data_IF_957186306153
#
_entry.id   IF_957186306153
#
_cell.length_a   1.000
_cell.length_b   1.000
_cell.length_c   1.000
_cell.angle_alpha   90.00
_cell.angle_beta   90.00
_cell.angle_gamma   90.00
#
_symmetry.space_group_name_H-M   'P 1'
#
loop_
_entity.id
_entity.type
_entity.pdbx_description
1 polymer ?
#
# COMPACT_ATOMS: atom_id res chain seq x y z
N UNK A 1 50.50 -62.20 -23.37
CA UNK A 1 50.56 -61.49 -24.72
C UNK A 1 50.66 -59.89 -24.45
N UNK A 2 51.83 -59.74 -23.84
CA UNK A 2 51.98 -57.96 -24.13
C UNK A 2 53.34 -58.13 -24.92
N UNK A 3 52.19 -57.40 -26.04
CA UNK A 3 52.97 -56.93 -27.26
C UNK A 3 52.56 -56.33 -28.06
N UNK A 4 51.39 -55.67 -27.54
CA UNK A 4 50.38 -54.87 -28.58
C UNK A 4 50.40 -52.86 -28.28
N UNK A 5 51.35 -53.03 -27.37
CA UNK A 5 52.19 -51.87 -27.18
C UNK A 5 53.46 -51.49 -28.63
N UNK A 6 52.77 -49.97 -29.50
CA UNK A 6 53.97 -49.04 -29.67
C UNK A 6 53.28 -48.21 -30.91
N UNK A 7 52.03 -48.68 -31.56
CA UNK A 7 52.10 -47.94 -33.36
C UNK A 7 50.50 -47.37 -33.12
N UNK A 8 50.52 -46.13 -32.33
CA UNK A 8 50.08 -45.14 -32.80
C UNK A 8 50.22 -44.10 -31.62
N UNK A 9 50.84 -43.62 -31.34
CA UNK A 9 51.12 -42.62 -30.12
C UNK A 9 51.35 -41.62 -30.83
N UNK A 10 51.12 -40.92 -32.27
CA UNK A 10 50.79 -39.77 -32.70
C UNK A 10 50.05 -39.71 -33.79
N UNK A 11 49.28 -38.78 -33.22
CA UNK A 11 48.43 -37.92 -34.21
C UNK A 11 47.37 -37.39 -33.47
N UNK A 12 47.46 -35.97 -32.64
CA UNK A 12 46.60 -35.29 -32.62
C UNK A 12 45.57 -34.65 -32.24
N UNK A 13 45.08 -34.13 -30.96
CA UNK A 13 44.08 -33.77 -31.12
C UNK A 13 44.32 -32.96 -29.49
N UNK A 14 44.55 -32.03 -29.03
CA UNK A 14 44.34 -30.88 -28.73
C UNK A 14 43.47 -31.03 -26.94
N UNK A 15 44.28 -30.78 -25.87
CA UNK A 15 43.88 -30.57 -24.27
C UNK A 15 43.00 -29.62 -24.60
N UNK A 16 41.47 -29.39 -24.07
CA UNK A 16 41.04 -27.88 -23.41
C UNK A 16 40.78 -28.59 -21.96
N UNK A 17 41.63 -27.71 -21.42
CA UNK A 17 40.98 -27.32 -19.85
C UNK A 17 39.84 -26.85 -19.84
N UNK A 18 38.71 -27.42 -19.89
CA UNK A 18 37.36 -26.96 -19.07
C UNK A 18 37.75 -26.17 -17.70
N UNK A 19 37.90 -24.86 -17.06
CA UNK A 19 37.77 -24.61 -15.63
C UNK A 19 36.55 -24.84 -15.28
N UNK A 20 36.35 -24.92 -14.39
CA UNK A 20 35.18 -24.99 -13.86
C UNK A 20 34.77 -23.97 -13.56
N UNK A 21 33.63 -23.36 -14.75
CA UNK A 21 32.59 -22.04 -13.90
C UNK A 21 31.59 -22.80 -13.67
N UNK A 22 32.12 -22.43 -11.60
CA UNK A 22 30.42 -22.48 -11.34
C UNK A 22 29.52 -21.19 -12.16
N UNK A 23 28.29 -22.41 -12.40
CA UNK A 23 27.16 -21.72 -12.32
C UNK A 23 27.03 -20.62 -11.44
N UNK A 24 27.25 -19.70 -11.51
CA UNK A 24 26.36 -18.59 -10.53
C UNK A 24 24.98 -18.70 -10.80
N UNK A 25 23.99 -19.03 -9.98
CA UNK A 25 23.37 -19.02 -9.96
C UNK A 25 22.58 -17.90 -10.38
N UNK A 26 22.19 -17.51 -11.90
CA UNK A 26 21.16 -16.91 -12.29
C UNK A 26 19.40 -17.30 -11.45
N UNK A 27 19.23 -16.31 -10.36
CA UNK A 27 18.22 -16.03 -10.09
C UNK A 27 17.74 -15.62 -11.08
N UNK A 28 17.15 -16.21 -12.17
CA UNK A 28 16.42 -15.79 -13.57
C UNK A 28 14.82 -15.64 -12.45
N UNK A 29 14.61 -14.40 -11.78
CA UNK A 29 13.37 -13.29 -11.48
C UNK A 29 12.54 -13.81 -13.00
N UNK A 30 12.46 -14.64 -13.48
CA UNK A 30 11.00 -14.37 -14.24
C UNK A 30 10.30 -13.49 -13.53
N UNK A 31 10.18 -12.17 -14.31
CA UNK A 31 8.91 -11.57 -14.11
C UNK A 31 7.73 -12.14 -13.76
N UNK A 32 6.93 -11.92 -12.86
CA UNK A 32 5.45 -12.65 -12.34
C UNK A 32 4.77 -12.50 -13.99
N UNK A 33 4.49 -13.66 -14.79
CA UNK A 33 3.67 -13.00 -16.71
C UNK A 33 2.02 -12.67 -15.96
N UNK A 34 2.10 -12.12 -14.86
CA UNK A 34 0.92 -11.54 -14.86
C UNK A 34 0.86 -10.55 -14.93
N UNK A 35 -0.37 -9.47 -15.67
CA UNK A 35 -0.69 -7.96 -15.79
C UNK A 35 -1.03 -7.48 -14.20
N UNK A 36 -0.13 -6.65 -14.00
CA UNK A 36 -0.20 -5.50 -12.71
C UNK A 36 -1.68 -5.54 -12.31
N UNK A 37 -2.42 -4.87 -13.76
CA UNK A 37 -3.73 -4.61 -13.69
C UNK A 37 -4.94 -6.03 -13.23
N UNK A 38 -4.86 -6.84 -13.75
CA UNK A 38 -5.12 -8.33 -13.60
C UNK A 38 -4.74 -8.66 -11.96
N UNK A 39 -3.72 -8.71 -11.50
CA UNK A 39 -3.46 -9.42 -10.13
C UNK A 39 -4.44 -8.23 -9.21
N UNK A 40 -3.98 -7.04 -9.64
CA UNK A 40 -5.09 -6.10 -8.47
C UNK A 40 -6.42 -6.05 -8.77
N UNK A 41 -7.04 -7.16 -9.82
CA UNK A 41 -8.67 -7.13 -10.29
C UNK A 41 -8.99 -8.56 -9.42
N UNK A 42 -7.77 -9.54 -9.54
CA UNK A 42 -8.14 -10.84 -9.01
C UNK A 42 -7.95 -10.40 -7.10
N UNK A 43 -7.11 -9.55 -7.17
CA UNK A 43 -7.22 -9.46 -5.19
C UNK A 43 -8.46 -8.54 -4.86
N UNK A 44 -9.16 -7.83 -5.70
CA UNK A 44 -9.97 -6.95 -5.11
C UNK A 44 -11.02 -7.85 -5.35
N UNK A 45 -11.08 -8.87 -5.97
CA UNK A 45 -12.41 -9.94 -6.22
C UNK A 45 -12.25 -10.74 -5.27
N UNK A 46 -11.11 -11.07 -5.07
CA UNK A 46 -11.00 -12.62 -4.07
C UNK A 46 -10.86 -11.97 -2.48
N UNK A 47 -10.14 -10.74 -2.21
CA UNK A 47 -9.35 -10.39 -0.94
C UNK A 47 -10.41 -9.06 -0.65
N UNK A 48 -10.95 -8.57 -1.55
CA UNK A 48 -11.61 -7.18 -0.99
C UNK A 48 -12.07 -6.88 0.07
N UNK A 49 -13.00 -7.59 1.10
CA UNK A 49 -13.98 -7.81 2.25
C UNK A 49 -13.15 -7.82 3.04
N UNK A 50 -11.65 -8.76 2.93
CA UNK A 50 -10.87 -8.85 4.31
C UNK A 50 -9.80 -7.64 4.25
N UNK A 51 -9.72 -6.97 3.74
CA UNK A 51 -8.89 -5.71 4.11
C UNK A 51 -9.64 -4.45 4.42
N UNK A 52 -10.66 -4.42 3.56
CA UNK A 52 -11.48 -2.85 4.03
C UNK A 52 -11.96 -2.62 5.41
N UNK A 53 -11.44 -1.52 5.83
CA UNK A 53 -12.02 -0.73 6.98
C UNK A 53 -13.53 -1.41 7.79
N UNK A 54 -13.65 -1.46 8.82
CA UNK A 54 -13.01 -1.19 9.69
C UNK A 54 -11.94 -2.29 9.86
N UNK A 55 -10.99 -1.53 11.11
CA UNK A 55 -9.84 -2.38 11.03
C UNK A 55 -10.22 -3.89 12.05
N UNK A 56 -11.05 -3.94 12.94
CA UNK A 56 -11.67 -4.78 13.41
C UNK A 56 -13.07 -5.50 13.08
N UNK A 57 -13.47 -6.38 13.17
CA UNK A 57 -12.84 -7.83 12.96
C UNK A 57 -11.88 -7.63 12.42
N UNK A 58 -10.53 -8.76 12.38
CA UNK A 58 -9.47 -9.16 11.65
C UNK A 58 -10.23 -10.79 11.27
N UNK A 59 -10.70 -11.12 10.37
CA UNK A 59 -11.59 -12.28 9.37
C UNK A 59 -10.73 -12.72 8.64
N UNK A 60 -10.43 -14.46 9.27
CA UNK A 60 -9.48 -15.67 8.22
C UNK A 60 -9.92 -15.52 6.75
N UNK A 61 -9.06 -15.17 6.11
CA UNK A 61 -8.88 -15.30 4.54
C UNK A 61 -9.07 -16.41 3.86
N UNK A 62 -10.26 -16.34 2.78
CA UNK A 62 -10.74 -18.13 2.21
C UNK A 62 -9.62 -18.20 1.62
N UNK A 63 -9.71 -19.57 1.38
CA UNK A 63 -8.46 -20.39 0.18
C UNK A 63 -8.46 -19.83 -1.05
N UNK A 64 -9.38 -18.86 -1.83
CA UNK A 64 -9.53 -18.02 -3.03
C UNK A 64 -8.85 -17.36 -2.57
N UNK A 65 -8.66 -16.16 -1.61
CA UNK A 65 -8.09 -14.82 -1.19
C UNK A 65 -6.26 -15.25 -1.30
N UNK A 66 -6.18 -16.71 -0.57
CA UNK A 66 -5.10 -16.99 -0.05
C UNK A 66 -4.17 -17.46 -1.75
N UNK A 67 -5.09 -18.27 -2.25
CA UNK A 67 -4.52 -18.69 -3.80
C UNK A 67 -3.87 -17.78 -4.58
N UNK A 68 -4.10 -16.19 -4.34
CA UNK A 68 -4.49 -14.89 -4.89
C UNK A 68 -3.01 -14.05 -4.52
N UNK A 69 -3.02 -14.22 -3.31
CA UNK A 69 -2.43 -13.55 -2.27
C UNK A 69 -0.45 -14.34 -2.46
N UNK A 70 -0.82 -15.87 -2.93
CA UNK A 70 0.42 -16.74 -3.28
C UNK A 70 1.13 -16.09 -4.42
N UNK A 71 0.56 -15.75 -5.45
CA UNK A 71 0.66 -15.34 -7.09
C UNK A 71 0.55 -14.07 -7.64
N UNK A 72 0.40 -12.91 -7.15
CA UNK A 72 0.50 -11.49 -7.29
C UNK A 72 1.37 -11.20 -7.11
N UNK A 73 1.86 -9.92 -8.15
CA UNK A 73 2.94 -9.37 -8.20
C UNK A 73 3.06 -8.48 -7.20
N UNK A 74 3.48 -8.43 -5.61
CA UNK A 74 3.46 -7.24 -4.64
C UNK A 74 4.01 -5.88 -4.60
N UNK A 75 5.31 -5.83 -5.45
CA UNK A 75 5.73 -4.57 -5.80
C UNK A 75 4.71 -4.07 -6.90
N UNK A 76 4.08 -4.44 -7.98
CA UNK A 76 3.26 -3.82 -8.79
C UNK A 76 1.83 -3.32 -7.65
N UNK A 77 1.61 -4.29 -7.15
CA UNK A 77 0.26 -4.01 -6.36
C UNK A 77 0.35 -2.87 -5.48
N UNK A 78 1.54 -2.82 -4.83
CA UNK A 78 2.31 -1.62 -3.96
C UNK A 78 2.35 -0.02 -4.81
N UNK A 79 2.35 -0.56 -6.11
CA UNK A 79 2.61 0.71 -6.73
C UNK A 79 1.12 1.72 -7.62
N UNK A 80 0.37 0.49 -7.38
CA UNK A 80 -0.94 0.93 -7.44
C UNK A 80 -1.94 1.69 -6.30
N UNK A 81 -1.08 1.28 -5.16
CA UNK A 81 -1.85 1.48 -3.68
C UNK A 81 -1.11 3.62 -3.79
N UNK A 82 -2.31 4.34 -3.81
CA UNK A 82 -2.52 5.73 -4.06
C UNK A 82 -3.10 5.94 -2.42
N UNK A 83 -3.18 7.39 -2.41
CA UNK A 83 -3.76 7.48 -1.03
C UNK A 83 -5.23 7.16 -1.16
N UNK A 84 -5.89 7.71 -1.97
CA UNK A 84 -7.06 7.06 -1.41
C UNK A 84 -7.64 5.59 -1.54
N UNK A 85 -6.56 4.84 -1.60
CA UNK A 85 -6.93 3.65 -1.42
C UNK A 85 -6.54 3.19 -0.46
N UNK A 86 -5.47 3.47 0.12
CA UNK A 86 -4.65 3.80 1.42
C UNK A 86 -6.27 4.22 2.60
N UNK A 87 -6.75 5.11 2.44
CA UNK A 87 -8.09 5.35 3.09
C UNK A 87 -9.42 4.21 2.92
N UNK A 88 -9.43 3.28 1.74
CA UNK A 88 -10.28 2.56 1.46
C UNK A 88 -9.27 1.04 2.95
N UNK A 89 -8.52 0.78 2.41
CA UNK A 89 -7.59 -0.62 3.19
C UNK A 89 -6.90 -0.33 4.50
N UNK A 90 -7.46 -1.17 5.24
CA UNK A 90 -6.63 -1.42 6.46
C UNK A 90 -5.40 -2.16 6.48
N UNK A 91 -4.49 -1.57 6.31
CA UNK A 91 -2.74 -1.85 6.51
C UNK A 91 -3.13 -3.04 7.58
N UNK A 92 -3.44 -2.83 8.31
CA UNK A 92 -3.32 -3.98 9.64
C UNK A 92 -4.18 -5.42 9.47
N UNK A 93 -5.08 -5.12 8.44
CA UNK A 93 -5.74 -6.43 7.88
C UNK A 93 -4.92 -6.82 6.87
N UNK A 94 -4.12 -6.13 5.79
CA UNK A 94 -3.94 -6.68 4.80
C UNK A 94 -1.78 -7.20 5.70
N UNK A 95 -1.85 -6.86 6.47
CA UNK A 95 -0.53 -7.19 7.24
C UNK A 95 -1.16 -8.88 7.95
N UNK A 96 -2.38 -8.81 8.75
CA UNK A 96 -2.57 -10.20 8.82
C UNK A 96 -3.41 -11.65 7.57
N UNK A 97 -3.49 -10.83 6.77
CA UNK A 97 -4.30 -11.07 5.61
C UNK A 97 -2.85 -12.14 4.95
N UNK A 98 -2.08 -11.60 4.57
CA UNK A 98 -0.22 -11.90 3.98
C UNK A 98 0.00 -12.91 4.69
N UNK A 99 0.20 -12.70 6.38
CA UNK A 99 0.83 -13.52 7.71
C UNK A 99 -0.09 -14.93 7.25
N UNK A 100 -1.58 -14.87 7.52
CA UNK A 100 -2.60 -15.93 7.26
C UNK A 100 -2.28 -16.89 6.09
N UNK A 101 -2.15 -15.90 4.97
CA UNK A 101 -1.86 -16.65 3.68
C UNK A 101 -0.42 -17.03 3.58
N UNK A 102 0.44 -17.38 4.84
CA UNK A 102 1.68 -17.89 4.74
C UNK A 102 2.82 -16.71 3.63
N UNK A 103 2.21 -15.92 3.02
CA UNK A 103 3.16 -14.49 2.72
C UNK A 103 3.58 -13.28 3.36
N UNK A 104 4.12 -13.56 4.37
CA UNK A 104 4.20 -12.17 4.88
C UNK A 104 4.92 -11.26 4.14
N UNK A 105 4.86 -10.20 4.53
CA UNK A 105 5.47 -9.04 3.97
C UNK A 105 6.74 -8.61 4.60
N UNK A 106 7.27 -8.08 3.97
CA UNK A 106 8.79 -7.90 4.58
C UNK A 106 8.78 -6.53 5.72
N UNK A 107 9.42 -7.17 7.20
CA UNK A 107 9.54 -6.07 8.48
C UNK A 107 10.05 -4.71 7.08
N UNK A 108 9.36 -3.80 7.42
CA UNK A 108 9.69 -2.14 7.02
C UNK A 108 9.53 -2.41 5.34
N UNK A 109 8.94 -3.19 4.56
CA UNK A 109 8.17 -2.65 3.40
C UNK A 109 7.27 -1.69 3.16
N UNK A 110 7.40 -0.86 1.78
CA UNK A 110 6.60 0.23 2.14
C UNK A 110 5.53 0.13 0.73
N UNK A 111 4.21 0.47 0.97
CA UNK A 111 3.43 0.20 -0.20
C UNK A 111 2.73 1.13 -0.45
N UNK A 112 2.61 1.71 -1.79
CA UNK A 112 2.03 3.42 -1.83
C UNK A 112 2.79 4.46 -1.82
N UNK A 113 2.63 5.61 -2.64
CA UNK A 113 3.29 6.48 -2.86
C UNK A 113 3.92 7.17 -1.68
N UNK A 114 3.25 6.89 -0.47
CA UNK A 114 4.26 7.53 0.73
C UNK A 114 5.62 7.27 1.16
N UNK A 115 6.46 7.06 0.15
CA UNK A 115 7.66 6.33 0.34
C UNK A 115 8.19 7.07 -0.94
N UNK A 116 7.86 7.53 -2.47
CA UNK A 116 8.63 8.31 -3.60
C UNK A 116 9.07 9.66 -3.63
N UNK A 117 8.39 10.39 -2.71
CA UNK A 117 8.30 11.94 -2.95
C UNK A 117 9.63 12.71 -2.41
N UNK A 118 10.51 12.84 -2.70
CA UNK A 118 11.75 13.43 -2.50
C UNK A 118 11.51 13.90 -3.70
N UNK A 119 10.92 14.63 -3.91
CA UNK A 119 10.49 15.42 -5.26
C UNK A 119 9.82 17.16 -4.76
N UNK A 120 10.81 18.13 -4.75
CA UNK A 120 10.82 19.11 -4.61
C UNK A 120 9.58 19.88 -5.69
N UNK A 121 8.72 20.37 -5.62
CA UNK A 121 8.39 21.91 -6.90
C UNK A 121 7.21 22.53 -6.06
N UNK A 122 7.26 23.23 -5.52
CA UNK A 122 6.21 24.67 -5.19
C UNK A 122 4.80 24.52 -5.23
N UNK A 123 4.38 23.95 -5.21
CA UNK A 123 2.70 23.36 -5.00
C UNK A 123 2.26 22.01 -4.21
N UNK A 124 3.00 21.70 -3.07
CA UNK A 124 3.20 20.21 -2.56
C UNK A 124 2.75 20.67 -0.99
N UNK A 125 2.43 21.72 -0.88
CA UNK A 125 1.75 21.70 0.85
C UNK A 125 0.02 20.98 0.49
N UNK A 126 -0.77 20.97 0.17
CA UNK A 126 -1.57 19.66 -0.02
C UNK A 126 -1.77 18.86 0.23
N UNK A 127 -0.87 18.07 -0.35
CA UNK A 127 -0.64 16.97 -0.69
C UNK A 127 0.09 16.41 0.41
N UNK A 128 1.16 17.08 1.14
CA UNK A 128 1.98 16.63 2.82
C UNK A 128 1.05 17.14 3.26
N UNK A 129 0.05 17.98 3.21
CA UNK A 129 -1.40 18.02 4.27
C UNK A 129 -2.31 17.37 4.52
N UNK A 130 -2.08 16.44 3.48
CA UNK A 130 -3.32 15.48 3.61
C UNK A 130 -2.93 14.09 3.90
N UNK A 131 -1.14 13.59 3.46
CA UNK A 131 -0.81 12.73 4.50
C UNK A 131 -0.44 12.96 5.92
N UNK A 132 -0.39 14.03 6.21
CA UNK A 132 -0.11 14.52 7.61
C UNK A 132 -1.58 14.18 8.63
N UNK A 133 -2.45 14.84 7.81
CA UNK A 133 -3.88 14.38 8.36
C UNK A 133 -4.25 13.14 8.39
N UNK A 134 -4.02 12.43 7.36
CA UNK A 134 -4.26 10.82 7.37
C UNK A 134 -3.72 10.02 8.25
N UNK A 135 -2.38 10.44 8.84
CA UNK A 135 -1.25 9.77 9.48
C UNK A 135 -1.93 10.34 10.84
N UNK A 136 -2.14 11.53 11.23
CA UNK A 136 -2.45 12.21 13.13
C UNK A 136 -3.73 11.72 13.02
N UNK A 137 -4.51 12.11 12.04
CA UNK A 137 -6.55 12.32 12.59
C UNK A 137 -6.95 11.20 11.93
N UNK A 138 -6.71 10.17 11.26
CA UNK A 138 -7.51 9.26 10.17
C UNK A 138 -8.72 8.47 11.70
N UNK A 139 -7.96 8.25 12.52
CA UNK A 139 -9.01 7.30 13.69
C UNK A 139 -9.75 8.00 13.86
N UNK A 140 -9.91 9.41 14.22
CA UNK A 140 -10.82 10.28 14.65
C UNK A 140 -12.06 10.75 13.78
N UNK A 141 -11.88 10.68 12.45
CA UNK A 141 -12.65 10.83 11.15
C UNK A 141 -13.30 9.66 10.60
N UNK A 142 -12.60 8.52 10.63
CA UNK A 142 -13.15 7.10 10.20
C UNK A 142 -15.03 7.01 11.04
N UNK A 143 -15.64 6.65 9.65
CA UNK A 143 -16.81 6.28 10.33
C UNK A 143 -16.62 4.85 12.09
N UNK A 144 -17.75 4.42 12.51
CA UNK A 144 -19.15 5.36 12.65
C UNK A 144 -18.96 6.86 13.01
N UNK A 145 -20.14 7.46 12.46
CA UNK A 145 -20.16 8.80 13.13
C UNK A 145 -20.54 9.04 14.51
N UNK A 146 -21.28 7.95 15.28
CA UNK A 146 -21.99 7.88 16.30
C UNK A 146 -20.98 8.24 17.65
N UNK A 147 -19.57 7.65 17.33
CA UNK A 147 -18.31 7.51 18.11
C UNK A 147 -17.65 9.07 18.05
N UNK A 148 -17.65 9.86 18.31
CA UNK A 148 -16.94 11.38 18.79
C UNK A 148 -15.66 11.13 19.54
N UNK A 149 -14.72 10.79 19.42
CA UNK A 149 -13.35 10.73 19.83
C UNK A 149 -12.39 12.04 20.00
N UNK A 150 -12.26 12.55 21.30
CA UNK A 150 -11.55 13.81 21.02
C UNK A 150 -10.19 13.82 20.38
N UNK A 151 -9.52 14.48 19.52
CA UNK A 151 -7.95 14.12 18.69
C UNK A 151 -7.23 14.26 19.71
N UNK A 152 -5.84 13.79 19.17
CA UNK A 152 -4.65 13.79 19.91
C UNK A 152 -4.12 15.14 19.79
N UNK A 153 -2.93 15.79 20.91
CA UNK A 153 -2.01 16.61 19.95
C UNK A 153 -1.64 16.77 18.88
N UNK A 154 -1.11 15.65 18.63
CA UNK A 154 -0.50 15.41 16.90
C UNK A 154 -1.85 15.45 16.01
N UNK A 155 -2.65 15.18 16.41
CA UNK A 155 -4.09 16.11 15.11
C UNK A 155 -4.26 16.94 14.96
N UNK A 156 -4.66 17.83 16.30
CA UNK A 156 -4.31 19.34 16.61
C UNK A 156 -3.35 19.79 15.90
N UNK A 157 -2.48 19.19 15.89
CA UNK A 157 -1.21 20.55 15.05
C UNK A 157 -1.37 20.14 13.61
N UNK A 158 -1.40 19.56 13.55
CA UNK A 158 -1.43 19.31 11.57
C UNK A 158 -3.36 20.26 11.41
N UNK A 159 -3.98 19.61 12.29
CA UNK A 159 -5.64 20.54 11.79
C UNK A 159 -5.34 21.93 11.70
N UNK A 160 -4.16 22.45 12.52
CA UNK A 160 -4.16 23.98 12.85
C UNK A 160 -3.64 24.62 11.88
N UNK A 161 -2.92 23.68 10.72
CA UNK A 161 -1.45 24.22 9.92
C UNK A 161 -2.48 24.16 8.52
N UNK A 162 -3.04 22.60 8.05
CA UNK A 162 -3.50 21.96 6.92
C UNK A 162 -4.37 23.74 5.88
N UNK A 163 -4.05 23.24 4.74
CA UNK A 163 -4.76 24.22 3.88
C UNK A 163 -6.03 23.29 3.78
N UNK A 164 -7.14 23.88 4.46
CA UNK A 164 -8.30 23.61 4.27
C UNK A 164 -9.46 23.45 3.18
N UNK A 165 -9.09 24.69 2.44
CA UNK A 165 -9.59 24.87 0.88
C UNK A 165 -8.93 23.95 -0.27
N UNK A 166 -7.99 23.75 0.22
CA UNK A 166 -7.14 22.55 -0.59
C UNK A 166 -7.84 21.50 -0.72
N UNK A 167 -7.88 20.64 0.62
CA UNK A 167 -8.00 19.08 1.08
C UNK A 167 -9.65 19.29 0.46
N UNK A 168 -10.67 19.89 1.59
CA UNK A 168 -11.85 20.12 1.00
C UNK A 168 -12.20 20.26 -0.35
N UNK A 169 -11.27 20.57 -1.89
CA UNK A 169 -11.30 20.73 -3.31
C UNK A 169 -10.96 18.78 -3.67
N UNK A 170 -10.23 17.65 -2.47
CA UNK A 170 -9.67 16.54 -3.06
C UNK A 170 -10.93 16.02 -2.58
N UNK A 171 -11.83 15.78 -1.17
CA UNK A 171 -12.87 15.54 -0.88
C UNK A 171 -14.08 15.36 -1.98
N UNK A 172 -14.15 14.12 -2.67
CA UNK A 172 -15.04 13.80 -3.32
C UNK A 172 -16.16 12.53 -2.61
N UNK A 173 -17.17 12.29 -3.48
CA UNK A 173 -18.24 11.37 -2.66
C UNK A 173 -18.04 10.25 -2.27
N UNK A 174 -16.79 9.41 -3.22
CA UNK A 174 -16.37 8.05 -2.72
C UNK A 174 -15.63 8.25 -1.42
N UNK A 175 -15.12 9.29 -0.68
CA UNK A 175 -14.49 10.16 -0.22
C UNK A 175 -15.43 10.07 1.21
N UNK A 176 -16.43 10.80 0.98
CA UNK A 176 -17.34 10.59 2.28
C UNK A 176 -18.23 9.51 2.25
N UNK A 177 -18.02 8.76 1.60
CA UNK A 177 -18.40 6.98 1.87
C UNK A 177 -17.89 6.40 3.31
N UNK A 178 -16.34 7.08 3.18
CA UNK A 178 -15.42 6.57 3.91
C UNK A 178 -14.55 7.61 5.65
N UNK A 179 -15.24 8.51 5.19
CA UNK A 179 -15.22 9.84 6.02
C UNK A 179 -16.41 10.49 6.88
N UNK A 180 -16.30 10.27 7.85
CA UNK A 180 -17.68 10.68 8.57
C UNK A 180 -16.87 12.57 8.61
N UNK A 181 -17.87 13.17 7.64
CA UNK A 181 -18.21 14.49 7.68
C UNK A 181 -18.55 15.38 9.34
N UNK A 182 -19.28 14.90 9.56
CA UNK A 182 -19.67 15.44 10.98
C UNK A 182 -18.54 15.00 12.18
N UNK A 183 -17.59 13.76 12.03
CA UNK A 183 -16.20 13.75 12.84
C UNK A 183 -15.46 14.62 12.42
N UNK A 184 -15.11 15.14 11.14
CA UNK A 184 -14.40 16.29 10.71
C UNK A 184 -14.56 17.71 11.35
N UNK A 185 -15.77 17.82 11.50
CA UNK A 185 -16.31 19.39 11.98
C UNK A 185 -15.88 18.89 13.61
N UNK A 186 -16.23 17.98 14.07
CA UNK A 186 -15.86 17.90 15.88
C UNK A 186 -14.88 17.95 15.93
N UNK A 187 -13.71 17.27 14.95
CA UNK A 187 -12.12 17.22 15.20
C UNK A 187 -11.89 18.79 15.28
N UNK A 188 -12.31 19.68 14.14
CA UNK A 188 -11.83 20.98 13.92
C UNK A 188 -12.33 21.71 14.74
N UNK A 189 -13.28 21.82 15.49
CA UNK A 189 -14.16 22.56 16.92
C UNK A 189 -12.90 22.22 17.70
N UNK A 190 -12.67 20.80 17.89
CA UNK A 190 -11.91 20.90 19.54
C UNK A 190 -10.50 20.84 19.33
N UNK A 191 -10.01 20.73 17.89
CA UNK A 191 -8.85 21.75 17.81
C UNK A 191 -8.73 23.18 17.88
N UNK A 192 -10.02 23.86 17.93
CA UNK A 192 -10.15 25.34 17.55
C UNK A 192 -9.80 25.73 16.47
N UNK A 193 -10.10 25.16 15.74
CA UNK A 193 -10.16 25.86 13.97
C UNK A 193 -11.27 25.30 13.51
N UNK A 194 -13.08 25.91 13.80
CA UNK A 194 -14.13 25.60 13.72
C UNK A 194 -14.43 25.76 12.26
N UNK A 195 -15.33 25.49 11.24
CA UNK A 195 -15.43 25.76 10.24
C UNK A 195 -16.90 26.84 10.63
N UNK A 196 -16.94 27.80 9.47
CA UNK A 196 -18.02 28.50 9.56
C UNK A 196 -19.14 27.78 8.79
N UNK A 197 -20.55 28.20 9.50
CA UNK A 197 -21.61 27.97 9.20
C UNK A 197 -21.64 28.11 7.66
N UNK A 198 -22.32 26.91 7.01
CA UNK A 198 -22.48 26.52 5.76
C UNK A 198 -21.22 26.81 4.64
N UNK A 199 -20.10 26.27 5.28
CA UNK A 199 -18.74 26.07 4.87
C UNK A 199 -18.77 25.03 3.41
N UNK A 200 -18.37 24.92 2.75
CA UNK A 200 -18.55 23.67 1.72
C UNK A 200 -17.37 22.79 1.47
N UNK A 201 -17.37 21.27 1.45
CA UNK A 201 -16.45 20.65 1.57
C UNK A 201 -16.48 19.74 0.84
N UNK A 202 -16.26 19.05 -0.16
CA UNK A 202 -16.81 18.30 -0.93
C UNK A 202 -18.07 18.20 -1.68
N UNK A 203 -19.08 17.84 -1.17
CA UNK A 203 -20.32 18.09 -1.46
C UNK A 203 -21.02 18.01 0.02
N UNK A 204 -20.38 17.97 1.22
CA UNK A 204 -20.82 18.17 2.10
C UNK A 204 -20.71 19.55 2.75
N UNK A 205 -22.41 20.45 3.11
CA UNK A 205 -22.08 21.54 3.64
C UNK A 205 -22.16 21.43 5.60
N UNK A 206 -21.43 22.50 5.76
CA UNK A 206 -21.67 22.32 7.45
C UNK A 206 -22.81 22.83 8.07
N UNK A 207 -23.70 21.82 8.62
CA UNK A 207 -24.93 22.70 9.05
C UNK A 207 -24.80 23.90 9.98
N UNK A 208 -25.84 24.72 10.04
CA UNK A 208 -26.45 25.93 11.05
C UNK A 208 -26.32 25.29 12.21
#
# INVERSE_FOLDING_TARGET
>A
MARLFLAFMVLLSVAMAAAAVRPAATTTDAPPTGNCDQDLQDLIASCGDYVKFPADPKIPPSSACCAVVQKVNIPCLCSKVTPTVETLICMDKVVYVANSCKRPLQPGSKCGIAMSIVGTQAGDDCESDLTSLISECKQYVMPPANQKIPPSGACCAVVQKVNVPCLCAKVTKEIEKVLSMEKVVFVAERCKRPFEHGYQCGSYKVPA
#
